data_IF_621790826890
#
_entry.id   IF_621790826890
#
_cell.length_a   1.000
_cell.length_b   1.000
_cell.length_c   1.000
_cell.angle_alpha   90.00
_cell.angle_beta   90.00
_cell.angle_gamma   90.00
#
_symmetry.space_group_name_H-M   'P 1'
#
loop_
_entity.id
_entity.type
_entity.pdbx_description
1 polymer ?
#
# COMPACT_ATOMS: atom_id res chain seq x y z
N UNK A 1 19.61 -30.57 -104.98
CA UNK A 1 20.61 -31.00 -104.91
C UNK A 1 21.03 -30.54 -103.34
N UNK A 2 22.03 -31.00 -102.81
CA UNK A 2 23.40 -31.10 -101.64
C UNK A 2 24.19 -29.33 -101.56
N UNK A 3 24.17 -29.21 -99.84
CA UNK A 3 24.52 -29.58 -98.96
C UNK A 3 24.92 -28.41 -98.11
N UNK A 4 24.11 -29.05 -97.10
CA UNK A 4 24.66 -28.19 -95.61
C UNK A 4 25.35 -27.63 -94.95
N UNK A 5 24.49 -26.01 -94.00
CA UNK A 5 25.06 -26.44 -92.64
C UNK A 5 26.43 -26.39 -92.36
N UNK A 6 26.85 -25.73 -91.06
CA UNK A 6 27.96 -25.52 -90.88
C UNK A 6 28.32 -23.91 -90.92
N UNK A 7 27.81 -22.92 -90.85
CA UNK A 7 28.57 -21.49 -90.48
C UNK A 7 27.49 -20.42 -89.84
N UNK A 8 26.57 -21.34 -88.41
CA UNK A 8 25.86 -20.50 -87.57
C UNK A 8 25.97 -21.34 -86.32
N UNK A 9 27.20 -22.27 -85.75
CA UNK A 9 27.58 -22.44 -85.12
C UNK A 9 28.97 -21.80 -83.96
N UNK A 10 29.72 -21.04 -84.59
CA UNK A 10 30.47 -20.17 -84.07
C UNK A 10 30.75 -18.90 -83.88
N UNK A 11 29.38 -18.42 -83.32
CA UNK A 11 28.90 -17.14 -83.17
C UNK A 11 28.02 -17.32 -81.81
N UNK A 12 27.85 -18.68 -81.21
CA UNK A 12 27.11 -19.03 -79.93
C UNK A 12 27.87 -20.04 -79.29
N UNK A 13 29.34 -19.85 -79.56
CA UNK A 13 30.66 -20.21 -78.14
C UNK A 13 31.55 -19.75 -78.15
N UNK A 14 31.08 -18.28 -77.74
CA UNK A 14 32.04 -16.62 -77.38
C UNK A 14 31.15 -15.79 -76.32
N UNK A 15 30.15 -16.98 -75.36
CA UNK A 15 29.78 -16.64 -74.34
C UNK A 15 29.66 -17.41 -73.11
N UNK A 16 30.52 -18.41 -72.62
CA UNK A 16 30.52 -19.35 -71.97
C UNK A 16 31.73 -19.07 -70.32
N UNK A 17 32.41 -18.03 -70.46
CA UNK A 17 33.62 -17.82 -69.83
C UNK A 17 33.27 -16.38 -69.28
N UNK A 18 31.78 -16.25 -68.29
CA UNK A 18 32.02 -15.25 -67.65
C UNK A 18 31.15 -16.35 -66.52
N UNK A 19 32.53 -17.21 -65.45
CA UNK A 19 32.60 -17.60 -64.23
C UNK A 19 32.26 -16.16 -63.34
N UNK A 20 30.93 -16.06 -63.08
CA UNK A 20 30.40 -15.37 -62.26
C UNK A 20 30.64 -15.83 -60.69
N UNK A 21 31.76 -15.27 -59.79
CA UNK A 21 31.57 -15.75 -58.46
C UNK A 21 30.26 -14.88 -58.36
N UNK A 22 29.58 -15.30 -58.14
CA UNK A 22 27.69 -15.29 -57.14
C UNK A 22 28.89 -14.94 -56.04
N UNK A 23 29.58 -13.50 -55.11
CA UNK A 23 29.57 -14.10 -53.62
C UNK A 23 28.15 -14.31 -52.84
N UNK A 24 28.40 -15.46 -52.22
CA UNK A 24 27.25 -16.21 -51.81
C UNK A 24 26.24 -15.21 -50.93
N UNK A 25 25.22 -15.30 -51.03
CA UNK A 25 24.43 -14.32 -50.44
C UNK A 25 24.48 -13.59 -49.00
N UNK A 26 24.94 -12.97 -48.63
CA UNK A 26 25.38 -12.66 -46.86
C UNK A 26 24.71 -13.46 -46.19
N UNK A 27 25.31 -14.18 -45.61
CA UNK A 27 24.28 -14.99 -44.81
C UNK A 27 22.71 -14.07 -43.85
N UNK A 28 21.50 -14.40 -43.96
CA UNK A 28 20.33 -13.62 -43.48
C UNK A 28 21.10 -13.08 -42.13
N UNK A 29 20.85 -11.67 -41.80
CA UNK A 29 21.12 -11.18 -40.37
C UNK A 29 20.47 -12.18 -39.44
N UNK A 30 20.90 -12.14 -38.72
CA UNK A 30 20.92 -13.44 -37.06
C UNK A 30 19.60 -13.00 -37.09
N UNK A 31 18.30 -13.73 -37.05
CA UNK A 31 17.10 -13.43 -36.67
C UNK A 31 17.70 -13.02 -35.37
N UNK A 32 16.57 -12.14 -35.10
CA UNK A 32 16.31 -11.06 -33.81
C UNK A 32 15.79 -11.95 -32.59
N UNK A 33 16.54 -12.75 -31.82
CA UNK A 33 15.93 -13.84 -31.07
C UNK A 33 14.83 -12.83 -29.83
N UNK A 34 13.85 -13.39 -29.71
CA UNK A 34 13.04 -12.20 -29.05
C UNK A 34 13.59 -12.88 -27.66
N UNK A 35 13.29 -11.11 -26.80
CA UNK A 35 14.32 -10.44 -25.69
C UNK A 35 13.71 -12.08 -24.82
N UNK A 36 14.93 -12.31 -23.80
CA UNK A 36 14.55 -13.52 -22.96
C UNK A 36 13.65 -13.09 -22.28
N UNK A 37 12.60 -13.64 -21.39
CA UNK A 37 11.43 -12.80 -20.70
C UNK A 37 11.84 -12.76 -19.44
N UNK A 38 11.03 -11.49 -18.95
CA UNK A 38 11.81 -11.01 -17.71
C UNK A 38 12.07 -11.41 -16.38
N UNK A 39 13.00 -11.17 -15.63
CA UNK A 39 13.48 -12.09 -14.70
C UNK A 39 12.37 -12.26 -12.91
N UNK A 40 12.50 -13.00 -12.61
CA UNK A 40 11.47 -12.74 -11.18
C UNK A 40 11.60 -11.64 -10.59
N UNK A 41 13.25 -11.47 -10.11
CA UNK A 41 13.51 -9.52 -9.82
C UNK A 41 13.09 -8.13 -10.55
N UNK A 42 13.33 -8.39 -12.00
CA UNK A 42 12.70 -7.25 -12.85
C UNK A 42 10.66 -7.16 -13.03
N UNK A 43 10.13 -8.56 -12.32
CA UNK A 43 8.58 -8.16 -12.10
C UNK A 43 8.67 -7.18 -11.12
N UNK A 44 8.98 -8.11 -9.93
CA UNK A 44 8.87 -7.13 -8.27
C UNK A 44 9.68 -6.05 -8.75
N UNK A 45 10.90 -5.49 -8.57
CA UNK A 45 10.77 -4.37 -9.44
C UNK A 45 10.24 -3.21 -9.78
N UNK A 46 9.58 -3.82 -11.10
CA UNK A 46 8.68 -3.34 -11.60
C UNK A 46 7.53 -2.88 -10.63
N UNK A 47 7.04 -3.75 -9.95
CA UNK A 47 5.81 -3.88 -8.90
C UNK A 47 6.12 -3.15 -7.93
N UNK A 48 7.36 -2.79 -7.11
CA UNK A 48 7.57 -2.37 -6.39
C UNK A 48 7.60 -0.90 -6.78
N UNK A 49 8.58 -0.35 -7.54
CA UNK A 49 8.42 0.95 -8.20
C UNK A 49 6.94 1.78 -8.13
N UNK A 50 5.80 0.47 -9.25
CA UNK A 50 4.52 1.29 -9.28
C UNK A 50 3.87 1.27 -7.99
N UNK A 51 4.38 0.66 -6.80
CA UNK A 51 3.81 0.86 -5.45
C UNK A 51 5.04 1.82 -4.38
N UNK A 52 5.79 2.60 -4.76
CA UNK A 52 6.57 3.69 -4.70
C UNK A 52 5.67 3.96 -2.73
N UNK A 53 4.70 4.75 -3.33
CA UNK A 53 3.71 5.53 -1.89
C UNK A 53 3.56 4.20 -0.95
N UNK A 54 3.36 3.26 -1.04
CA UNK A 54 3.20 2.16 -0.46
C UNK A 54 4.39 1.82 0.60
N UNK A 55 5.70 1.80 0.13
CA UNK A 55 6.75 1.28 0.64
C UNK A 55 7.66 2.52 0.85
N UNK A 56 7.50 3.88 0.78
CA UNK A 56 8.32 5.14 1.14
C UNK A 56 7.97 5.67 2.56
N UNK A 57 8.09 6.46 3.05
CA UNK A 57 8.36 6.63 4.71
C UNK A 57 7.65 7.88 5.02
N UNK A 58 6.33 8.12 3.49
CA UNK A 58 5.32 9.37 4.07
C UNK A 58 4.20 8.48 4.08
N UNK A 59 3.16 9.16 4.85
CA UNK A 59 1.76 9.03 4.54
C UNK A 59 1.28 8.76 3.17
N UNK A 60 0.23 7.68 3.39
CA UNK A 60 -0.84 7.70 2.13
C UNK A 60 -2.38 8.34 2.70
N UNK A 61 -3.18 8.89 1.94
CA UNK A 61 -4.32 9.31 1.93
C UNK A 61 -5.12 8.28 1.60
N UNK A 62 -6.23 8.37 2.36
CA UNK A 62 -7.55 7.34 1.88
C UNK A 62 -7.92 7.28 0.64
N UNK A 63 -7.30 8.48 -0.43
CA UNK A 63 -7.84 8.08 -1.85
C UNK A 63 -6.28 7.76 -2.82
N UNK A 64 -5.51 7.90 -2.04
CA UNK A 64 -4.22 7.66 -3.30
C UNK A 64 -4.02 5.75 -2.62
N UNK A 65 -4.74 5.73 -0.88
CA UNK A 65 -4.90 4.34 -0.85
C UNK A 65 -6.08 3.58 -1.71
N UNK A 66 -6.96 3.91 -2.00
CA UNK A 66 -7.95 3.15 -2.65
C UNK A 66 -7.70 3.28 -4.34
N UNK A 67 -6.62 3.84 -4.88
CA UNK A 67 -5.89 4.14 -5.99
C UNK A 67 -5.28 3.15 -6.45
N UNK A 68 -4.37 2.91 -5.34
CA UNK A 68 -3.34 1.90 -5.26
C UNK A 68 -4.17 0.48 -5.87
N UNK A 69 -5.31 0.19 -4.43
CA UNK A 69 -5.86 -1.13 -4.18
C UNK A 69 -6.46 -1.55 -6.08
N UNK A 70 -7.26 -0.50 -6.01
CA UNK A 70 -7.53 -0.45 -7.01
C UNK A 70 -6.92 -0.82 -8.60
N UNK A 71 -5.95 -0.10 -8.63
CA UNK A 71 -4.77 -0.45 -9.85
C UNK A 71 -3.83 -2.11 -9.50
N UNK A 72 -4.28 -2.17 -8.22
CA UNK A 72 -3.18 -3.60 -8.20
C UNK A 72 -3.62 -4.96 -8.59
N UNK A 73 -5.07 -4.97 -8.71
CA UNK A 73 -5.56 -6.15 -9.29
C UNK A 73 -5.49 -6.17 -10.72
N UNK A 74 -5.17 -5.40 -11.56
CA UNK A 74 -4.78 -5.45 -12.96
C UNK A 74 -3.39 -6.10 -12.86
N UNK A 75 -2.59 -5.04 -12.01
CA UNK A 75 -0.94 -5.94 -12.13
C UNK A 75 -0.78 -7.23 -11.40
N UNK A 76 -1.25 -7.81 -10.41
CA UNK A 76 -1.98 -9.29 -10.28
C UNK A 76 -1.89 -10.07 -11.08
N UNK A 77 -3.00 -9.51 -11.84
CA UNK A 77 -3.57 -10.56 -13.26
C UNK A 77 -2.49 -10.77 -14.06
N UNK A 78 -1.75 -9.55 -14.69
CA UNK A 78 -0.76 -9.68 -15.65
C UNK A 78 0.48 -10.48 -14.82
N UNK A 79 1.00 -10.29 -13.67
CA UNK A 79 2.30 -10.49 -13.39
C UNK A 79 1.84 -12.12 -13.24
N UNK A 80 0.24 -12.73 -12.81
CA UNK A 80 0.20 -14.33 -12.65
C UNK A 80 0.52 -15.24 -14.00
N UNK A 81 0.63 -14.56 -14.98
CA UNK A 81 0.50 -14.84 -16.31
C UNK A 81 2.00 -15.66 -16.51
N UNK A 82 3.19 -15.55 -16.00
CA UNK A 82 4.56 -16.38 -16.23
C UNK A 82 4.90 -17.09 -14.95
N UNK A 83 5.46 -17.47 -14.66
CA UNK A 83 6.19 -18.26 -13.44
C UNK A 83 7.09 -17.02 -12.22
N UNK A 84 7.84 -16.63 -13.07
CA UNK A 84 8.68 -15.75 -13.09
C UNK A 84 7.94 -14.48 -12.42
N UNK A 85 6.66 -13.98 -12.89
CA UNK A 85 5.79 -13.14 -12.06
C UNK A 85 5.06 -13.45 -11.25
N UNK A 86 4.79 -15.12 -10.87
CA UNK A 86 4.14 -15.55 -9.79
C UNK A 86 4.82 -15.60 -8.58
N UNK A 87 6.35 -15.63 -8.78
CA UNK A 87 7.86 -15.96 -7.64
C UNK A 87 7.86 -14.71 -7.39
N UNK A 88 7.69 -13.27 -7.90
CA UNK A 88 7.97 -11.68 -7.91
C UNK A 88 6.19 -11.07 -7.18
N UNK A 89 5.52 -12.26 -7.23
CA UNK A 89 3.63 -11.37 -6.28
C UNK A 89 4.34 -12.21 -4.81
N UNK A 90 5.14 -13.60 -4.71
CA UNK A 90 5.20 -13.99 -3.83
C UNK A 90 6.38 -13.56 -3.02
N UNK A 91 7.86 -12.38 -3.30
CA UNK A 91 8.75 -11.59 -2.73
C UNK A 91 7.52 -9.93 -2.71
N UNK A 92 6.79 -9.71 -3.56
CA UNK A 92 5.93 -8.67 -2.94
C UNK A 92 5.09 -8.77 -2.07
N UNK A 93 4.02 -9.61 -1.80
CA UNK A 93 3.96 -10.13 -0.80
C UNK A 93 4.30 -9.90 0.79
N UNK A 94 5.80 -10.51 0.89
CA UNK A 94 6.31 -10.16 2.04
C UNK A 94 6.70 -9.33 2.41
N UNK A 95 7.19 -8.15 1.32
CA UNK A 95 7.00 -6.47 1.88
C UNK A 95 5.97 -6.44 2.21
N UNK A 96 4.87 -5.96 1.51
CA UNK A 96 3.54 -6.05 1.77
C UNK A 96 3.20 -6.07 3.71
N UNK A 97 3.66 -7.22 4.20
CA UNK A 97 3.30 -7.61 4.87
C UNK A 97 4.54 -7.16 6.24
N UNK A 98 5.70 -6.80 6.00
CA UNK A 98 6.42 -6.17 6.40
C UNK A 98 6.19 -4.32 6.29
N UNK A 99 5.77 -4.05 5.69
CA UNK A 99 5.35 -2.61 5.51
C UNK A 99 3.91 -2.20 6.27
N UNK A 100 3.46 -3.51 6.64
CA UNK A 100 1.87 -3.77 7.38
C UNK A 100 2.30 -3.80 8.95
N UNK A 101 3.30 -4.38 8.97
CA UNK A 101 4.22 -4.25 10.50
C UNK A 101 4.68 -3.13 11.00
N UNK A 102 5.06 -2.52 10.05
CA UNK A 102 6.13 -1.29 10.34
C UNK A 102 5.52 0.09 10.45
N UNK A 103 4.03 0.00 9.30
CA UNK A 103 3.20 0.72 9.25
C UNK A 103 2.50 1.18 10.86
N UNK A 104 2.10 0.06 11.45
CA UNK A 104 1.32 -0.28 12.97
C UNK A 104 1.95 0.13 13.98
N UNK A 105 3.27 -0.53 14.09
CA UNK A 105 4.35 0.11 15.23
C UNK A 105 4.36 1.68 15.13
N UNK A 106 4.09 2.40 13.90
CA UNK A 106 4.41 4.00 13.66
C UNK A 106 3.07 4.43 13.86
N UNK A 107 2.37 3.72 13.95
CA UNK A 107 0.33 4.37 13.84
C UNK A 107 0.41 4.53 12.46
N UNK A 108 0.68 4.21 11.54
CA UNK A 108 0.26 4.79 10.44
C UNK A 108 -0.91 3.93 9.90
N UNK A 109 -2.10 4.20 10.52
CA UNK A 109 -3.09 3.24 10.00
C UNK A 109 -3.75 3.17 8.78
N UNK A 110 -4.11 3.99 7.71
CA UNK A 110 -4.19 4.16 6.17
C UNK A 110 -3.13 3.27 5.51
N UNK A 111 -1.88 3.57 5.64
CA UNK A 111 -0.98 2.39 5.46
C UNK A 111 -1.18 1.00 6.04
N UNK A 112 -1.88 0.33 6.86
CA UNK A 112 -2.46 -0.84 7.53
C UNK A 112 -3.65 -1.23 6.59
N UNK A 113 -4.32 -0.24 6.38
CA UNK A 113 -5.46 -0.95 5.47
C UNK A 113 -5.49 -1.07 4.34
N UNK A 114 -4.53 -0.03 3.95
CA UNK A 114 -4.14 -0.53 2.53
C UNK A 114 -3.09 -1.81 2.10
N UNK A 115 -2.29 -2.43 2.78
CA UNK A 115 -1.52 -3.26 3.11
C UNK A 115 -2.77 -4.68 3.00
N UNK A 116 -3.14 -4.40 4.13
CA UNK A 116 -4.87 -5.63 4.32
C UNK A 116 -5.41 -5.74 2.92
N UNK A 117 -5.62 -5.00 2.62
CA UNK A 117 -6.90 -4.75 1.11
C UNK A 117 -6.11 -5.65 0.26
N UNK A 118 -4.63 -5.13 0.00
CA UNK A 118 -3.67 -5.53 -1.32
C UNK A 118 -3.65 -7.25 -0.68
N UNK A 119 -3.13 -7.74 0.47
CA UNK A 119 -3.34 -8.30 0.83
C UNK A 119 -4.17 -9.64 0.58
N UNK A 120 -5.38 -9.42 0.97
CA UNK A 120 -6.51 -10.09 0.31
C UNK A 120 -6.52 -10.36 -1.54
N UNK A 121 -6.10 -9.16 -1.96
CA UNK A 121 -6.14 -9.22 -3.58
C UNK A 121 -5.14 -10.46 -4.03
N UNK A 122 -3.50 -10.77 -3.62
CA UNK A 122 -3.10 -11.55 -3.04
C UNK A 122 -3.68 -12.81 -2.79
N UNK A 123 -4.12 -13.06 -1.75
CA UNK A 123 -4.67 -14.08 -1.31
C UNK A 123 -6.05 -14.45 -0.91
N UNK A 124 -6.93 -14.48 -1.94
CA UNK A 124 -8.20 -14.34 -2.20
C UNK A 124 -8.79 -15.55 -0.89
N UNK A 125 -9.75 -15.02 -0.25
CA UNK A 125 -10.25 -15.87 0.93
C UNK A 125 -9.71 -16.25 2.00
N UNK A 126 -8.28 -15.24 2.63
CA UNK A 126 -7.93 -15.25 3.81
C UNK A 126 -8.49 -14.17 4.30
N UNK A 127 -8.63 -14.61 5.64
CA UNK A 127 -9.16 -14.00 6.63
C UNK A 127 -8.07 -13.93 7.86
N UNK A 128 -6.49 -13.84 7.33
CA UNK A 128 -5.47 -13.42 8.18
C UNK A 128 -5.25 -12.41 8.93
N UNK A 129 -5.93 -11.19 8.11
CA UNK A 129 -5.72 -10.00 8.92
C UNK A 129 -6.99 -9.27 8.68
N UNK A 130 -7.95 -9.95 8.89
CA UNK A 130 -9.47 -8.98 8.90
C UNK A 130 -10.13 -8.52 10.35
N UNK A 131 -8.77 -8.92 11.48
CA UNK A 131 -9.01 -8.50 12.47
C UNK A 131 -8.29 -7.15 12.69
N UNK A 132 -7.16 -6.79 12.00
CA UNK A 132 -5.89 -6.04 11.90
C UNK A 132 -6.78 -4.76 10.70
N UNK A 133 -7.38 -5.25 9.83
CA UNK A 133 -7.99 -4.34 9.20
C UNK A 133 -9.52 -3.18 9.60
N UNK A 134 -10.19 -4.30 10.38
CA UNK A 134 -10.91 -4.02 11.14
C UNK A 134 -10.73 -2.48 12.16
N UNK A 135 -9.44 -3.34 12.97
CA UNK A 135 -8.88 -2.35 14.14
C UNK A 135 -8.24 -1.13 13.17
N UNK A 136 -7.70 -1.11 12.28
CA UNK A 136 -7.26 -0.11 11.21
C UNK A 136 -8.22 0.93 11.18
N UNK A 137 -9.56 0.58 10.71
CA UNK A 137 -10.49 1.45 10.23
C UNK A 137 -11.24 2.22 11.21
N UNK A 138 -11.07 1.42 12.76
CA UNK A 138 -11.63 1.80 14.14
C UNK A 138 -10.57 2.93 14.43
N UNK A 139 -8.95 2.54 14.18
CA UNK A 139 -8.41 3.52 14.65
C UNK A 139 -8.02 5.26 13.89
N UNK A 140 -7.98 4.38 12.11
CA UNK A 140 -8.70 5.90 11.56
C UNK A 140 -10.15 6.86 12.03
N UNK A 141 -10.61 6.11 12.85
CA UNK A 141 -11.91 6.65 13.18
C UNK A 141 -11.30 7.39 14.66
N UNK A 142 -10.75 6.92 15.50
CA UNK A 142 -10.65 7.94 16.92
C UNK A 142 -9.89 9.05 16.48
N UNK A 143 -10.92 9.82 17.39
CA UNK A 143 -10.83 11.20 18.16
C UNK A 143 -9.42 11.75 18.38
N UNK A 144 -9.49 12.79 17.48
CA UNK A 144 -7.82 13.65 18.24
C UNK A 144 -8.52 13.98 19.83
N UNK A 145 -7.91 14.26 20.62
CA UNK A 145 -8.09 14.79 22.06
C UNK A 145 -6.82 15.35 22.38
N UNK A 146 -7.63 16.99 23.08
CA UNK A 146 -6.61 17.61 23.94
C UNK A 146 -7.23 17.98 25.07
N UNK A 147 -6.00 17.45 26.10
CA UNK A 147 -6.25 18.18 27.83
C UNK A 147 -5.94 19.58 27.59
N UNK A 148 -6.63 20.70 27.91
CA UNK A 148 -7.08 21.63 28.11
C UNK A 148 -7.19 22.61 29.42
N UNK A 149 -7.27 21.27 30.42
CA UNK A 149 -7.24 21.68 31.75
C UNK A 149 -7.76 20.83 32.85
N UNK A 150 -7.13 21.07 34.12
CA UNK A 150 -7.60 20.31 35.18
C UNK A 150 -8.10 21.67 36.22
N UNK A 151 -9.17 20.72 36.97
CA UNK A 151 -9.64 21.79 38.08
C UNK A 151 -9.88 20.41 39.47
N UNK A 152 -9.58 21.21 40.71
CA UNK A 152 -9.92 20.26 41.89
C UNK A 152 -11.03 20.56 42.40
N UNK A 153 -12.47 19.61 42.95
CA UNK A 153 -13.34 19.94 43.43
C UNK A 153 -13.32 19.31 44.73
N UNK A 154 -13.05 20.03 45.91
CA UNK A 154 -13.64 19.17 46.59
C UNK A 154 -12.06 17.79 46.79
N UNK A 155 -12.58 17.00 46.87
CA UNK A 155 -11.66 16.07 47.30
C UNK A 155 -11.54 14.88 45.14
N UNK A 156 -12.22 15.40 44.14
CA UNK A 156 -11.69 15.14 42.91
C UNK A 156 -11.15 15.89 42.24
N UNK A 157 -10.64 15.50 41.23
CA UNK A 157 -9.76 15.98 40.20
C UNK A 157 -10.80 15.85 38.95
N UNK A 158 -10.93 16.69 38.20
CA UNK A 158 -11.40 16.88 36.70
C UNK A 158 -10.57 17.44 35.83
N UNK A 159 -10.34 16.29 34.65
CA UNK A 159 -9.90 17.09 33.60
C UNK A 159 -11.17 17.52 32.66
N UNK A 160 -10.91 18.82 31.84
CA UNK A 160 -10.68 19.51 30.97
C UNK A 160 -10.40 19.00 29.27
N UNK A 161 -11.02 18.08 28.88
CA UNK A 161 -10.95 17.46 27.48
C UNK A 161 -11.71 18.23 26.17
N UNK A 162 -11.03 18.36 24.96
CA UNK A 162 -11.62 18.67 23.88
C UNK A 162 -11.61 17.24 23.02
N UNK A 163 -12.11 16.72 22.05
CA UNK A 163 -12.43 16.14 21.70
C UNK A 163 -12.84 16.40 19.79
N UNK A 164 -11.74 16.09 19.09
CA UNK A 164 -12.00 16.41 17.55
C UNK A 164 -12.46 15.35 16.51
N UNK A 165 -13.45 15.52 16.33
CA UNK A 165 -13.92 13.95 15.26
C UNK A 165 -13.48 14.33 14.29
N UNK A 166 -12.45 13.23 13.39
CA UNK A 166 -11.96 13.09 12.84
C UNK A 166 -12.36 13.05 11.34
N UNK A 167 -13.59 12.82 10.93
CA UNK A 167 -14.15 12.61 9.86
C UNK A 167 -14.74 14.16 9.49
N UNK A 168 -15.75 14.81 10.74
CA UNK A 168 -16.74 16.40 10.91
C UNK A 168 -15.88 17.27 11.01
N UNK A 169 -14.34 17.05 11.80
CA UNK A 169 -13.61 18.35 12.55
C UNK A 169 -14.29 18.86 13.19
N UNK A 170 -15.98 18.82 13.65
CA UNK A 170 -16.58 18.72 15.51
C UNK A 170 -15.48 18.70 16.46
N UNK A 171 -15.37 19.93 17.33
CA UNK A 171 -14.89 20.04 18.52
C UNK A 171 -16.12 19.47 19.61
N UNK A 172 -15.82 19.20 20.74
CA UNK A 172 -16.88 18.74 21.67
C UNK A 172 -15.78 18.42 23.24
N UNK A 173 -16.26 19.43 24.50
CA UNK A 173 -15.94 19.22 25.21
C UNK A 173 -15.95 19.13 26.29
N UNK A 174 -15.29 18.47 27.35
CA UNK A 174 -15.92 17.51 28.29
C UNK A 174 -15.51 18.02 29.76
N UNK A 175 -15.89 18.07 30.48
CA UNK A 175 -15.37 18.06 32.13
C UNK A 175 -15.56 16.54 32.95
N UNK A 176 -14.35 15.61 32.91
CA UNK A 176 -14.46 14.40 33.29
C UNK A 176 -13.49 13.74 34.46
N UNK A 177 -13.90 13.19 35.38
CA UNK A 177 -12.74 12.66 36.42
C UNK A 177 -12.49 11.09 36.11
N UNK A 178 -11.45 10.94 36.75
CA UNK A 178 -11.20 9.26 36.92
C UNK A 178 -11.76 8.25 36.85
N UNK A 179 -11.82 6.96 35.91
CA UNK A 179 -12.98 6.25 35.30
C UNK A 179 -14.17 6.40 34.60
N UNK A 180 -14.71 7.18 34.44
CA UNK A 180 -15.83 8.23 32.92
C UNK A 180 -15.16 8.29 31.94
N UNK A 181 -16.49 7.35 31.64
CA UNK A 181 -17.11 7.20 29.75
C UNK A 181 -16.99 8.24 29.40
N UNK A 182 -16.57 9.10 27.63
CA UNK A 182 -17.32 9.96 27.66
C UNK A 182 -17.24 9.88 25.93
N UNK A 183 -17.33 10.69 25.21
CA UNK A 183 -17.32 10.79 23.66
C UNK A 183 -18.44 9.79 22.82
N UNK A 184 -19.52 10.02 22.94
CA UNK A 184 -20.37 9.31 21.94
C UNK A 184 -20.72 9.95 20.71
N UNK A 185 -19.88 9.94 19.79
CA UNK A 185 -20.39 10.28 18.57
C UNK A 185 -21.42 9.88 17.73
N UNK A 186 -22.35 10.10 16.99
CA UNK A 186 -23.52 9.72 15.93
C UNK A 186 -22.94 8.49 15.46
N UNK A 187 -22.14 8.21 14.77
CA UNK A 187 -21.31 7.75 14.01
C UNK A 187 -19.76 6.85 14.53
N UNK A 188 -19.32 5.66 14.02
CA UNK A 188 -18.58 4.67 14.67
C UNK A 188 -17.84 4.15 13.33
N UNK A 189 -17.35 4.81 12.04
CA UNK A 189 -16.97 4.28 10.96
C UNK A 189 -18.42 4.64 9.78
N UNK A 190 -18.69 3.77 9.67
CA UNK A 190 -19.65 4.00 8.88
C UNK A 190 -21.17 3.58 8.99
N UNK A 191 -20.88 3.12 10.71
CA UNK A 191 -21.92 2.64 11.22
C UNK A 191 -22.93 3.24 12.64
N UNK A 192 -24.11 3.42 12.63
CA UNK A 192 -24.23 4.03 13.82
C UNK A 192 -23.56 3.72 15.35
N UNK A 193 -23.49 4.53 16.40
CA UNK A 193 -23.06 4.62 17.51
C UNK A 193 -23.97 4.81 18.79
N UNK A 194 -23.88 3.80 19.65
CA UNK A 194 -24.60 4.50 20.21
C UNK A 194 -24.03 3.77 22.25
N UNK A 195 -22.71 4.19 21.92
CA UNK A 195 -21.49 3.51 23.09
C UNK A 195 -20.77 4.64 23.32
N UNK A 196 -20.23 5.08 24.60
CA UNK A 196 -18.84 6.15 24.56
C UNK A 196 -17.97 5.39 24.10
N UNK A 197 -16.68 5.44 23.26
CA UNK A 197 -16.02 5.49 22.59
C UNK A 197 -14.34 5.65 24.00
N UNK A 198 -14.82 6.88 24.82
CA UNK A 198 -13.36 7.01 25.15
C UNK A 198 -13.71 6.84 27.09
N UNK A 199 -12.59 6.32 27.61
CA UNK A 199 -12.55 6.57 29.22
C UNK A 199 -11.67 7.11 29.43
N UNK A 200 -11.57 8.25 30.50
CA UNK A 200 -10.31 8.66 31.54
C UNK A 200 -10.00 7.59 32.07
N UNK A 201 -9.06 6.83 32.03
CA UNK A 201 -8.38 5.88 33.22
C UNK A 201 -7.62 6.86 34.32
N UNK A 202 -6.87 7.31 34.05
CA UNK A 202 -6.34 8.00 35.37
C UNK A 202 -5.65 9.19 34.88
N UNK A 203 -5.30 10.07 35.87
CA UNK A 203 -5.05 11.39 35.65
C UNK A 203 -3.21 10.80 36.58
N UNK A 204 -2.64 11.44 35.28
CA UNK A 204 -0.65 11.14 35.70
C UNK A 204 0.14 12.38 36.30
N UNK A 205 0.67 11.79 37.37
CA UNK A 205 1.82 12.79 37.51
C UNK A 205 1.82 14.59 38.07
N UNK A 206 0.64 14.62 38.90
CA UNK A 206 0.34 15.60 39.31
C UNK A 206 -0.30 16.70 37.78
N UNK A 207 -1.55 16.28 37.99
CA UNK A 207 -1.96 16.92 36.17
C UNK A 207 -1.34 17.28 35.24
N UNK A 208 -0.18 16.23 34.86
CA UNK A 208 0.51 16.71 33.67
C UNK A 208 0.48 16.11 32.82
N UNK A 209 -0.92 14.76 32.62
CA UNK A 209 -1.23 14.40 31.18
C UNK A 209 -2.10 13.42 32.18
N UNK A 210 -3.33 12.77 31.43
CA UNK A 210 -4.01 11.77 31.41
C UNK A 210 -3.87 10.58 30.34
N UNK A 211 -3.78 9.14 30.99
CA UNK A 211 -4.11 8.39 30.65
C UNK A 211 -5.77 8.13 29.91
N UNK A 212 -5.75 7.60 28.45
CA UNK A 212 -7.11 7.50 28.12
C UNK A 212 -6.94 6.15 27.33
N UNK A 213 -8.05 5.23 27.38
CA UNK A 213 -8.69 4.32 26.59
C UNK A 213 -9.52 4.25 25.67
N UNK A 214 -9.43 4.14 24.08
CA UNK A 214 -10.27 3.88 23.24
C UNK A 214 -10.68 2.73 23.02
N UNK A 215 -11.99 2.40 23.20
CA UNK A 215 -12.74 1.08 23.77
C UNK A 215 -12.57 0.18 22.77
N UNK A 216 -13.21 0.60 21.16
CA UNK A 216 -13.66 -0.09 20.59
C UNK A 216 -12.52 -0.94 20.00
N UNK A 217 -11.10 -0.94 20.49
CA UNK A 217 -9.60 -1.59 20.21
C UNK A 217 -8.70 -1.94 21.60
N UNK A 218 -9.05 -1.86 22.62
CA UNK A 218 -8.59 -1.25 24.08
C UNK A 218 -7.16 -0.71 23.97
N UNK A 219 -7.34 0.16 23.03
CA UNK A 219 -6.02 1.16 23.06
C UNK A 219 -5.70 2.07 23.77
N UNK A 220 -4.54 2.09 24.53
CA UNK A 220 -4.26 3.45 25.62
C UNK A 220 -3.48 4.16 25.37
N UNK A 221 -3.44 5.49 25.42
CA UNK A 221 -2.54 6.22 24.91
C UNK A 221 -2.33 7.72 26.41
N UNK A 222 -1.50 8.02 26.54
CA UNK A 222 -1.21 9.43 27.43
C UNK A 222 -1.12 10.44 26.64
N UNK A 223 -1.87 11.35 27.26
CA UNK A 223 -2.39 12.26 26.38
C UNK A 223 -2.26 13.75 27.00
N UNK A 224 -1.09 14.47 26.64
CA UNK A 224 -0.21 15.64 27.51
C UNK A 224 -1.40 16.70 27.80
N UNK A 225 -1.13 17.00 29.81
CA UNK A 225 -1.92 18.31 29.87
C UNK A 225 -1.18 19.65 29.31
N UNK A 226 -1.57 20.69 29.59
CA UNK A 226 -1.33 21.95 29.57
C UNK A 226 -0.07 22.25 30.20
N UNK A 227 0.44 21.58 31.34
CA UNK A 227 0.86 22.06 32.43
C UNK A 227 2.38 21.02 31.74
N UNK A 228 2.15 20.09 31.02
CA UNK A 228 3.61 19.31 30.32
C UNK A 228 4.52 19.74 30.34
N UNK A 229 5.60 19.88 31.18
CA UNK A 229 7.15 20.77 30.39
C UNK A 229 7.18 19.86 29.35
N UNK A 230 7.85 20.43 28.43
CA UNK A 230 8.66 19.66 26.92
C UNK A 230 9.93 19.77 27.41
N UNK A 231 10.32 18.52 27.68
CA UNK A 231 11.77 18.06 28.07
C UNK A 231 12.23 18.28 27.03
#
# INVERSE_FOLDING_TARGET
MKKYWVVCVCFLLALSFMTGCKPEPPPPPPEDLPPPPPSPEEHYNTMKGSMGQLFGDGGITPEEGAALVSAFNGTKMQMAASDNGRIALGMLQRDIEDTMRKSRENSRWNKVKVCCELYKILQPGSDRYAKLERDAELMMARPQVLVTGFVKSGNDIYAFIETTNPQTKEKTTFKIREGEEFYQPATLGSQPNTTNLLRLVRIIGDQQSVELEYKPVNFLWEAPGPRKRQG
#
